data_IF_879625060814
#
_entry.id   IF_879625060814
#
_cell.length_a   1.000
_cell.length_b   1.000
_cell.length_c   1.000
_cell.angle_alpha   90.00
_cell.angle_beta   90.00
_cell.angle_gamma   90.00
#
_symmetry.space_group_name_H-M   'P 1'
#
loop_
_entity.id
_entity.type
_entity.pdbx_description
1 polymer ?
#
# COMPACT_ATOMS: atom_id res chain seq x y z
N UNK A 1 -14.68 44.26 47.44
CA UNK A 1 -13.76 43.37 49.01
C UNK A 1 -13.02 41.80 48.60
N UNK A 2 -12.01 41.75 48.46
CA UNK A 2 -11.03 40.95 48.46
C UNK A 2 -11.32 39.76 47.34
N UNK A 3 -9.98 40.34 47.19
CA UNK A 3 -8.15 40.08 45.97
C UNK A 3 -8.22 38.16 46.97
N UNK A 4 -8.17 37.55 46.54
CA UNK A 4 -6.71 36.31 46.82
C UNK A 4 -6.51 35.68 45.25
N UNK A 5 -5.08 36.69 45.16
CA UNK A 5 -4.06 36.02 44.44
C UNK A 5 -3.74 34.75 45.16
N UNK A 6 -3.32 33.36 44.02
CA UNK A 6 -2.99 32.09 44.30
C UNK A 6 -1.70 31.95 43.30
N UNK A 7 -0.52 32.33 43.64
CA UNK A 7 0.65 32.27 43.08
C UNK A 7 0.81 30.72 42.52
N UNK A 8 1.29 29.97 41.73
CA UNK A 8 1.98 28.91 42.17
C UNK A 8 3.17 28.76 41.40
N UNK A 9 4.12 28.53 42.13
CA UNK A 9 5.51 28.38 41.91
C UNK A 9 5.56 27.30 40.50
N UNK A 10 6.71 27.93 39.86
CA UNK A 10 7.68 27.77 38.82
C UNK A 10 8.71 26.46 39.62
N UNK A 11 8.20 25.15 39.20
CA UNK A 11 9.66 24.04 39.62
C UNK A 11 9.92 23.59 37.93
N UNK A 12 11.37 24.72 37.92
CA UNK A 12 11.96 23.82 36.66
C UNK A 12 12.93 22.48 37.02
N UNK A 13 12.54 21.30 36.03
CA UNK A 13 13.63 20.23 36.51
C UNK A 13 14.14 19.88 35.06
N UNK A 14 15.69 20.25 35.33
CA UNK A 14 16.22 20.50 33.50
C UNK A 14 16.90 18.76 34.10
N UNK A 15 16.55 18.02 33.38
CA UNK A 15 16.95 16.49 33.03
C UNK A 15 18.17 16.50 31.85
N UNK A 16 19.17 16.89 32.11
CA UNK A 16 20.37 16.42 31.23
C UNK A 16 20.26 15.35 29.76
N UNK A 17 20.25 15.69 28.68
CA UNK A 17 20.26 14.68 27.54
C UNK A 17 21.63 14.04 27.38
N UNK A 18 21.43 12.76 27.60
CA UNK A 18 22.75 11.62 27.30
C UNK A 18 22.41 10.92 26.64
N UNK A 19 22.48 11.53 24.92
CA UNK A 19 22.95 10.24 23.66
C UNK A 19 23.93 9.59 24.28
N UNK A 20 23.83 8.50 24.42
CA UNK A 20 25.06 7.59 24.12
C UNK A 20 24.42 6.64 22.94
N UNK A 21 24.93 6.61 21.70
CA UNK A 21 25.10 5.86 20.93
C UNK A 21 26.40 4.97 20.84
N UNK A 22 26.20 3.66 21.20
CA UNK A 22 26.90 2.49 21.13
C UNK A 22 26.46 1.79 20.28
N UNK A 23 27.63 1.87 18.61
CA UNK A 23 28.11 0.98 18.43
C UNK A 23 28.52 -0.12 18.62
N UNK A 24 27.88 -1.31 18.65
CA UNK A 24 28.78 -2.51 19.16
C UNK A 24 28.68 -3.59 17.54
N UNK A 25 30.21 -3.39 17.12
CA UNK A 25 30.17 -3.78 16.25
C UNK A 25 30.78 -5.36 17.03
N UNK A 26 29.81 -6.21 16.70
CA UNK A 26 29.83 -7.48 16.87
C UNK A 26 31.40 -8.42 15.75
N UNK A 27 32.04 -8.28 16.56
CA UNK A 27 33.23 -9.42 15.66
C UNK A 27 32.56 -11.11 15.20
N UNK A 28 32.90 -10.67 13.65
CA UNK A 28 32.80 -12.85 13.22
C UNK A 28 33.39 -13.74 14.06
N UNK A 29 32.62 -14.54 13.77
CA UNK A 29 33.52 -16.26 14.14
C UNK A 29 34.82 -16.32 13.09
N UNK A 30 36.18 -16.36 13.68
CA UNK A 30 36.57 -16.92 13.07
C UNK A 30 37.07 -18.34 12.53
N UNK A 31 36.03 -18.96 11.69
CA UNK A 31 36.68 -20.35 11.36
C UNK A 31 36.11 -20.07 9.86
N UNK A 32 37.63 -19.54 9.16
CA UNK A 32 37.48 -20.03 7.85
C UNK A 32 39.26 -20.74 7.84
N UNK A 33 39.63 -21.52 8.24
CA UNK A 33 40.54 -22.55 8.08
C UNK A 33 41.09 -23.52 6.96
N UNK A 34 41.59 -23.34 6.10
CA UNK A 34 42.08 -24.66 4.57
C UNK A 34 41.75 -24.85 3.65
N UNK A 35 41.77 -24.16 2.92
CA UNK A 35 42.04 -25.21 1.43
C UNK A 35 43.29 -24.72 1.23
N UNK A 36 44.08 -25.77 1.09
CA UNK A 36 45.81 -25.81 0.61
C UNK A 36 45.14 -26.86 -1.28
N UNK A 37 45.80 -25.92 -1.73
CA UNK A 37 45.52 -26.85 -3.18
C UNK A 37 46.72 -28.02 -3.26
N UNK A 38 45.84 -28.72 -4.34
CA UNK A 38 46.94 -30.51 -3.69
C UNK A 38 46.95 -30.56 -5.45
N UNK A 39 48.07 -30.52 -6.20
CA UNK A 39 47.88 -30.81 -8.12
C UNK A 39 47.96 -32.71 -7.90
N UNK A 40 47.37 -33.28 -8.81
CA UNK A 40 47.69 -34.37 -9.43
C UNK A 40 46.65 -35.11 -9.25
N UNK A 41 46.83 -35.47 -10.59
CA UNK A 41 47.06 -36.80 -11.29
C UNK A 41 45.36 -37.17 -12.26
N UNK A 42 45.62 -37.68 -13.15
CA UNK A 42 45.12 -38.11 -14.51
C UNK A 42 44.36 -39.13 -13.86
N UNK A 43 43.24 -39.44 -14.18
CA UNK A 43 42.23 -40.80 -14.58
C UNK A 43 40.62 -40.16 -15.33
N UNK A 44 40.82 -41.35 -16.23
CA UNK A 44 39.95 -41.37 -17.20
C UNK A 44 38.47 -41.08 -16.24
N UNK A 45 37.66 -39.90 -17.64
CA UNK A 45 36.25 -39.97 -17.79
C UNK A 45 35.65 -41.07 -17.72
N UNK A 46 34.42 -41.31 -16.45
CA UNK A 46 32.93 -41.62 -16.91
C UNK A 46 31.81 -41.43 -17.50
N UNK A 47 31.50 -41.84 -18.61
CA UNK A 47 29.93 -41.38 -19.89
C UNK A 47 29.17 -40.30 -18.82
N UNK A 48 28.70 -38.81 -19.07
CA UNK A 48 27.35 -38.64 -18.20
C UNK A 48 26.52 -39.20 -18.71
N UNK A 49 25.63 -39.65 -17.30
CA UNK A 49 24.28 -39.87 -18.19
C UNK A 49 23.47 -38.03 -18.03
N UNK A 50 22.58 -38.41 -19.36
CA UNK A 50 21.67 -37.44 -19.82
C UNK A 50 20.24 -37.32 -19.37
N UNK A 51 19.97 -35.99 -19.31
CA UNK A 51 18.72 -35.62 -19.07
C UNK A 51 18.49 -35.70 -17.41
N UNK A 52 18.90 -34.40 -16.17
CA UNK A 52 17.85 -33.96 -15.17
C UNK A 52 17.70 -32.89 -16.06
N UNK A 53 16.08 -32.95 -15.92
CA UNK A 53 14.83 -31.57 -16.38
C UNK A 53 14.90 -30.74 -15.62
N UNK A 54 15.64 -29.06 -15.91
CA UNK A 54 15.63 -28.05 -15.76
C UNK A 54 14.46 -27.96 -14.63
N UNK A 55 15.31 -27.58 -13.19
CA UNK A 55 14.39 -26.93 -12.36
C UNK A 55 14.57 -25.51 -12.46
N UNK A 56 15.18 -24.69 -13.54
CA UNK A 56 15.38 -23.42 -13.63
C UNK A 56 14.00 -22.46 -14.10
N UNK A 57 13.03 -23.04 -14.44
CA UNK A 57 11.69 -22.12 -14.81
C UNK A 57 10.88 -21.90 -14.03
N UNK A 58 10.69 -22.79 -12.64
CA UNK A 58 10.20 -22.57 -11.15
C UNK A 58 10.85 -21.26 -10.52
N UNK A 59 11.84 -20.86 -10.27
CA UNK A 59 13.11 -20.21 -9.85
C UNK A 59 12.69 -18.62 -10.23
N UNK A 60 13.11 -18.38 -11.95
CA UNK A 60 12.26 -17.54 -12.74
C UNK A 60 11.01 -16.71 -12.45
N UNK A 61 9.44 -17.68 -12.42
CA UNK A 61 8.60 -17.46 -12.25
C UNK A 61 8.06 -17.19 -10.50
N UNK A 62 9.07 -17.13 -9.37
CA UNK A 62 8.66 -17.09 -8.33
C UNK A 62 9.30 -15.87 -7.86
N UNK A 63 10.58 -15.20 -9.08
CA UNK A 63 11.42 -13.94 -8.63
C UNK A 63 10.36 -13.28 -9.72
N UNK A 64 9.43 -13.56 -10.49
CA UNK A 64 8.60 -12.13 -11.04
C UNK A 64 7.66 -11.98 -9.98
N UNK A 65 6.89 -13.25 -9.79
CA UNK A 65 5.85 -13.01 -8.81
C UNK A 65 6.21 -11.97 -7.67
N UNK A 66 7.45 -12.28 -6.88
CA UNK A 66 7.75 -11.70 -5.69
C UNK A 66 7.96 -10.21 -5.85
N UNK A 67 8.75 -10.08 -7.70
CA UNK A 67 8.91 -8.37 -7.68
C UNK A 67 7.26 -7.53 -8.36
N UNK A 68 6.90 -8.63 -8.59
CA UNK A 68 5.22 -8.28 -9.21
C UNK A 68 4.54 -7.40 -7.79
N UNK A 69 4.61 -8.19 -6.40
CA UNK A 69 4.00 -8.12 -5.34
C UNK A 69 4.70 -6.99 -4.98
N UNK A 70 6.16 -6.93 -4.74
CA UNK A 70 6.65 -5.53 -4.39
C UNK A 70 6.15 -4.25 -5.11
N UNK A 71 6.24 -4.41 -6.46
CA UNK A 71 5.78 -2.97 -6.97
C UNK A 71 4.34 -2.69 -7.13
N UNK A 72 3.47 -3.92 -6.24
CA UNK A 72 2.10 -3.25 -6.04
C UNK A 72 2.14 -2.82 -4.88
N UNK A 73 2.50 -3.18 -4.07
CA UNK A 73 2.72 -3.07 -2.62
C UNK A 73 3.61 -1.11 -2.69
N UNK A 74 4.04 -1.09 -3.54
CA UNK A 74 5.03 0.33 -3.75
C UNK A 74 3.85 1.22 -3.96
N UNK A 75 3.40 1.04 -5.39
CA UNK A 75 2.00 1.76 -5.73
C UNK A 75 1.04 2.08 -4.43
N UNK A 76 0.71 0.93 -4.52
CA UNK A 76 -0.54 1.46 -2.72
C UNK A 76 0.23 1.74 -2.03
N UNK A 77 0.94 2.00 -1.63
CA UNK A 77 1.81 3.13 -0.69
C UNK A 77 2.22 4.33 -0.85
N UNK A 78 2.41 4.19 -2.08
CA UNK A 78 2.17 6.06 -2.55
C UNK A 78 0.95 6.41 -2.63
N UNK A 79 -0.26 5.95 -3.11
CA UNK A 79 -1.59 6.19 -3.26
C UNK A 79 -1.82 6.29 -2.11
N UNK A 80 -1.86 5.59 -0.86
CA UNK A 80 -1.87 6.26 0.77
C UNK A 80 -1.54 6.72 1.50
N UNK A 81 -0.36 7.29 1.07
CA UNK A 81 0.57 8.27 1.43
C UNK A 81 -0.04 9.63 0.92
N UNK A 82 -0.02 9.97 -0.50
CA UNK A 82 -0.76 10.91 -0.78
C UNK A 82 -2.21 11.36 -0.12
N UNK A 83 -2.82 10.41 -0.08
CA UNK A 83 -4.08 10.28 0.79
C UNK A 83 -3.97 11.09 2.10
N UNK A 84 -3.46 10.60 3.00
CA UNK A 84 -3.18 10.45 4.23
C UNK A 84 -2.86 12.00 4.52
N UNK A 85 -1.49 12.61 3.64
CA UNK A 85 -0.68 14.18 3.52
C UNK A 85 -1.67 14.60 3.63
N UNK A 86 -3.52 14.50 3.05
CA UNK A 86 -4.16 15.66 2.75
C UNK A 86 -5.33 15.73 4.01
N UNK A 87 -5.40 15.22 4.96
CA UNK A 87 -6.37 14.53 5.87
C UNK A 87 -6.07 16.10 6.64
N UNK A 88 -7.71 16.50 6.77
CA UNK A 88 -7.97 17.62 7.46
C UNK A 88 -8.69 19.03 6.15
N UNK A 89 -7.86 18.42 5.34
CA UNK A 89 -8.45 19.24 3.62
C UNK A 89 -10.34 19.34 3.88
N UNK A 90 -10.87 20.49 3.62
CA UNK A 90 -12.11 20.91 3.65
C UNK A 90 -12.79 20.47 2.72
N UNK A 91 -14.01 19.44 3.06
CA UNK A 91 -15.03 19.08 1.78
C UNK A 91 -15.37 20.26 0.74
N UNK A 92 -14.83 20.01 -0.46
CA UNK A 92 -15.48 20.93 -1.36
C UNK A 92 -16.47 20.10 -2.71
N UNK A 93 -17.51 19.94 -2.99
CA UNK A 93 -18.36 19.63 -4.02
C UNK A 93 -17.47 19.98 -5.78
N UNK A 94 -17.09 19.21 -5.71
CA UNK A 94 -15.95 19.05 -7.48
C UNK A 94 -15.04 19.68 -6.95
N UNK A 95 -14.29 19.13 -5.76
CA UNK A 95 -12.78 20.14 -5.48
C UNK A 95 -11.81 18.55 -5.51
N UNK A 96 -10.72 18.65 -6.08
CA UNK A 96 -10.04 17.91 -6.42
C UNK A 96 -8.23 18.28 -6.02
N UNK A 97 -8.29 19.00 -5.31
CA UNK A 97 -6.87 19.48 -4.60
C UNK A 97 -6.66 20.32 -3.72
N UNK A 98 -6.04 19.81 -2.88
CA UNK A 98 -5.58 20.33 -1.14
C UNK A 98 -5.38 21.59 -1.16
N UNK A 99 -5.15 22.79 -2.48
CA UNK A 99 -5.56 24.07 -2.58
C UNK A 99 -7.49 24.59 -2.63
N UNK A 100 -8.04 23.96 -3.22
CA UNK A 100 -9.01 23.65 -3.22
C UNK A 100 -10.32 23.07 -2.40
N UNK A 101 -9.65 22.11 -1.84
CA UNK A 101 -10.59 21.16 -0.92
C UNK A 101 -11.01 20.13 -2.09
N UNK A 102 -11.87 19.12 -1.39
CA UNK A 102 -11.63 17.34 -1.94
C UNK A 102 -13.16 17.67 -1.80
N UNK A 103 -13.71 16.56 -2.54
CA UNK A 103 -14.90 15.63 -2.68
C UNK A 103 -14.60 14.32 -2.87
N UNK A 104 -15.58 13.35 -2.56
CA UNK A 104 -15.29 11.97 -2.52
C UNK A 104 -14.42 11.32 -3.59
N UNK A 105 -14.51 11.75 -4.67
CA UNK A 105 -14.09 11.21 -6.23
C UNK A 105 -12.89 12.12 -6.46
N UNK A 106 -12.83 13.29 -6.14
CA UNK A 106 -11.34 13.88 -5.84
C UNK A 106 -10.78 13.64 -5.61
N UNK A 107 -10.96 12.98 -4.18
CA UNK A 107 -9.57 12.53 -3.20
C UNK A 107 -9.05 11.48 -3.88
N UNK A 108 -9.94 10.48 -4.28
CA UNK A 108 -9.46 9.38 -4.66
C UNK A 108 -8.53 9.61 -6.46
N UNK A 109 -8.80 10.62 -7.30
CA UNK A 109 -8.40 11.03 -8.14
C UNK A 109 -7.14 11.54 -8.06
N UNK A 110 -6.85 12.17 -6.83
CA UNK A 110 -5.88 12.87 -6.80
C UNK A 110 -4.73 12.23 -5.72
N UNK A 111 -5.28 10.63 -4.96
CA UNK A 111 -4.39 10.10 -4.46
C UNK A 111 -3.59 9.04 -5.24
N UNK A 112 -4.49 8.76 -6.75
CA UNK A 112 -3.94 7.80 -8.09
C UNK A 112 -3.12 8.85 -9.16
N UNK A 113 -3.13 9.86 -8.97
CA UNK A 113 -2.73 10.34 -9.79
C UNK A 113 -1.60 10.30 -10.84
N UNK A 114 -0.48 9.65 -9.65
CA UNK A 114 0.55 9.29 -9.60
C UNK A 114 1.05 7.70 -10.43
N UNK A 115 0.05 7.33 -10.49
CA UNK A 115 -0.10 5.81 -10.93
C UNK A 115 -0.35 5.97 -12.47
N UNK A 116 0.71 6.09 -13.21
CA UNK A 116 1.01 5.90 -14.22
C UNK A 116 -0.16 5.16 -15.45
N UNK A 117 -0.55 4.07 -15.06
CA UNK A 117 -1.20 2.73 -15.79
C UNK A 117 -3.03 3.28 -15.32
N UNK A 118 -3.43 4.47 -15.02
CA UNK A 118 -4.99 4.26 -13.93
C UNK A 118 -5.60 5.89 -14.58
N UNK A 119 -6.43 5.94 -15.19
CA UNK A 119 -7.20 6.61 -14.86
C UNK A 119 -9.12 6.61 -14.79
N UNK A 120 -8.88 7.03 -13.54
CA UNK A 120 -10.05 6.93 -12.80
C UNK A 120 -11.32 8.17 -13.50
N UNK A 121 -12.35 7.31 -13.64
CA UNK A 121 -13.55 8.48 -14.25
C UNK A 121 -13.44 9.57 -12.59
N UNK A 122 -14.62 10.29 -13.22
CA UNK A 122 -14.47 11.81 -12.29
C UNK A 122 -15.18 11.50 -10.78
N UNK A 123 -16.78 10.89 -11.20
CA UNK A 123 -17.73 10.22 -10.04
C UNK A 123 -17.44 9.25 -10.04
N UNK A 124 -18.26 9.03 -8.41
CA UNK A 124 -17.75 7.99 -8.14
C UNK A 124 -18.79 6.68 -8.46
N UNK A 125 -19.49 6.76 -8.91
CA UNK A 125 -20.71 5.88 -10.10
C UNK A 125 -20.13 5.38 -11.39
N UNK A 126 -19.35 6.66 -12.11
CA UNK A 126 -18.84 6.14 -13.07
C UNK A 126 -17.43 4.90 -12.60
N UNK A 127 -16.68 5.30 -11.45
CA UNK A 127 -15.58 4.61 -10.97
C UNK A 127 -16.19 3.29 -10.48
N UNK A 128 -17.42 3.05 -9.81
CA UNK A 128 -17.76 1.95 -9.69
C UNK A 128 -18.44 1.20 -11.00
N UNK A 129 -18.94 1.50 -11.53
CA UNK A 129 -19.37 0.55 -12.79
C UNK A 129 -18.20 0.36 -13.87
N UNK A 130 -17.20 0.91 -14.32
CA UNK A 130 -15.87 0.89 -15.66
C UNK A 130 -14.70 0.59 -15.08
N UNK A 131 -14.33 0.29 -13.53
CA UNK A 131 -12.96 0.16 -13.19
C UNK A 131 -12.42 -0.57 -12.25
N UNK A 132 -11.54 -1.28 -12.42
CA UNK A 132 -10.95 -2.82 -11.42
C UNK A 132 -12.14 -3.56 -11.52
N UNK A 133 -11.24 -5.08 -10.82
CA UNK A 133 -11.52 -6.05 -10.40
C UNK A 133 -12.80 -5.78 -9.23
N UNK A 134 -13.63 -6.33 -9.16
CA UNK A 134 -14.68 -6.51 -7.40
C UNK A 134 -13.72 -7.45 -6.53
N UNK A 135 -13.78 -7.23 -5.44
CA UNK A 135 -13.42 -7.97 -4.26
C UNK A 135 -14.11 -8.32 -2.71
N UNK A 136 -13.57 -9.15 -2.69
CA UNK A 136 -14.57 -9.54 -1.75
C UNK A 136 -14.06 -9.11 -0.29
N UNK A 137 -15.37 -8.56 0.62
CA UNK A 137 -14.42 -8.11 1.88
C UNK A 137 -13.37 -8.95 2.35
N UNK A 138 -13.36 -9.95 2.48
CA UNK A 138 -12.25 -10.68 3.63
C UNK A 138 -11.02 -10.58 2.27
N UNK A 139 -11.01 -10.20 0.92
CA UNK A 139 -9.92 -10.05 0.02
C UNK A 139 -9.43 -8.55 0.53
N UNK A 140 -10.25 -7.81 1.23
CA UNK A 140 -9.07 -6.15 1.00
C UNK A 140 -8.28 -5.66 1.39
N UNK A 141 -7.54 -5.46 0.28
CA UNK A 141 -5.86 -5.23 0.73
C UNK A 141 -5.84 -2.91 0.36
N UNK A 142 -4.97 -2.32 1.57
CA UNK A 142 -4.72 -1.05 1.13
C UNK A 142 -4.78 -0.74 -0.47
N UNK A 143 -5.33 0.61 -0.45
CA UNK A 143 -5.38 1.02 -1.96
C UNK A 143 -6.68 0.18 -2.88
N UNK A 144 -7.47 -0.48 -2.25
CA UNK A 144 -8.73 -1.04 -2.54
C UNK A 144 -9.69 0.49 -2.54
N UNK A 145 -10.77 0.56 -3.42
CA UNK A 145 -11.52 1.33 -3.38
C UNK A 145 -13.04 0.72 -2.54
N UNK A 146 -13.48 1.37 -2.00
CA UNK A 146 -14.74 0.78 -1.30
C UNK A 146 -16.13 2.12 -1.95
N UNK A 147 -16.72 1.63 -2.04
CA UNK A 147 -18.04 1.91 -2.67
C UNK A 147 -19.31 2.03 -1.96
N UNK A 148 -19.70 3.01 -1.60
CA UNK A 148 -20.66 2.98 -0.75
C UNK A 148 -22.49 4.07 -1.29
N UNK A 149 -23.59 4.03 -0.90
CA UNK A 149 -24.76 4.22 -1.27
C UNK A 149 -25.32 5.02 -0.10
N UNK A 150 -24.83 6.48 0.10
CA UNK A 150 -24.88 7.22 1.43
C UNK A 150 -26.49 7.71 1.18
N UNK A 151 -26.87 7.82 0.00
CA UNK A 151 -28.26 8.59 -0.14
C UNK A 151 -28.68 8.06 -1.21
N UNK A 152 -29.96 7.16 -1.29
CA UNK A 152 -30.57 6.72 -2.45
C UNK A 152 -30.02 4.90 -2.47
N UNK A 153 -30.56 4.92 -4.24
CA UNK A 153 -30.13 3.68 -4.95
C UNK A 153 -28.92 3.47 -5.19
N UNK A 154 -28.35 4.00 -5.72
CA UNK A 154 -26.76 4.30 -6.52
C UNK A 154 -25.86 4.87 -5.71
N UNK A 155 -24.69 4.16 -6.34
CA UNK A 155 -23.43 4.53 -5.48
C UNK A 155 -23.08 6.04 -5.68
N UNK A 156 -22.90 6.51 -4.86
CA UNK A 156 -22.68 8.12 -4.80
C UNK A 156 -21.24 8.30 -3.53
N UNK A 157 -20.81 7.27 -2.97
CA UNK A 157 -19.71 7.66 -2.11
C UNK A 157 -18.58 6.79 -2.58
N UNK A 158 -17.37 7.23 -2.76
CA UNK A 158 -16.22 6.41 -2.81
C UNK A 158 -14.86 6.61 -1.91
N UNK A 159 -14.54 6.08 -1.22
CA UNK A 159 -13.16 5.90 -0.21
C UNK A 159 -12.11 5.06 -0.79
N UNK A 160 -11.04 5.39 0.16
CA UNK A 160 -9.22 4.41 -0.13
C UNK A 160 -9.34 3.58 0.95
N UNK A 161 -9.34 2.18 0.76
CA UNK A 161 -9.27 1.70 1.77
C UNK A 161 -7.64 1.53 2.46
N UNK A 162 -7.70 1.58 3.77
CA UNK A 162 -6.19 1.37 4.59
C UNK A 162 -5.85 0.39 5.15
N UNK A 163 -6.42 -0.66 5.26
CA UNK A 163 -6.16 -1.82 5.88
C UNK A 163 -6.97 -1.66 7.49
N UNK A 164 -6.72 -3.02 7.94
CA UNK A 164 -7.36 -2.79 9.18
C UNK A 164 -9.11 -2.42 9.36
N UNK A 165 -9.93 -2.72 8.54
CA UNK A 165 -11.30 -2.32 8.54
C UNK A 165 -10.88 -0.43 8.21
N UNK A 166 -9.81 0.07 8.20
CA UNK A 166 -9.85 1.35 8.05
C UNK A 166 -9.90 2.04 6.19
N UNK A 167 -10.71 2.86 6.40
CA UNK A 167 -10.72 3.99 4.82
C UNK A 167 -10.56 5.48 5.35
N UNK A 168 -9.81 6.52 4.50
CA UNK A 168 -9.74 7.72 4.39
C UNK A 168 -10.97 8.06 3.33
N UNK A 169 -11.45 8.95 3.35
CA UNK A 169 -12.74 9.54 2.73
C UNK A 169 -12.96 11.22 3.08
N UNK A 170 -13.13 11.41 2.25
CA UNK A 170 -13.98 13.49 1.74
C UNK A 170 -15.59 13.24 2.02
N UNK A 171 -15.82 13.18 3.42
CA UNK A 171 -17.49 12.84 3.31
C UNK A 171 -18.80 13.47 3.00
N UNK A 172 -18.18 15.13 3.47
CA UNK A 172 -19.48 15.74 3.07
C UNK A 172 -19.23 17.25 3.61
N UNK A 173 -19.66 18.15 3.13
CA UNK A 173 -19.73 19.91 2.88
C UNK A 173 -19.85 19.99 4.69
N UNK A 174 -19.13 20.60 5.42
CA UNK A 174 -18.91 21.32 6.72
C UNK A 174 -18.07 20.09 7.57
N UNK A 175 -17.61 19.03 6.49
CA UNK A 175 -16.15 18.28 7.16
C UNK A 175 -15.34 18.12 6.24
N UNK A 176 -14.24 17.06 6.62
CA UNK A 176 -12.61 17.64 6.07
C UNK A 176 -12.41 15.99 5.85
N UNK A 177 -11.23 15.84 4.69
CA UNK A 177 -10.89 14.57 4.68
C UNK A 177 -10.67 14.11 5.91
N UNK A 178 -10.87 12.57 6.30
CA UNK A 178 -10.85 11.91 7.41
C UNK A 178 -10.61 10.72 7.04
N UNK A 179 -10.28 9.86 8.52
CA UNK A 179 -10.21 8.05 8.38
C UNK A 179 -11.71 7.83 9.42
N UNK A 180 -12.02 6.72 9.13
CA UNK A 180 -12.80 5.99 9.49
C UNK A 180 -13.34 4.79 9.50
N UNK A 181 -14.34 3.79 9.59
CA UNK A 181 -14.07 2.31 9.91
C UNK A 181 -15.43 1.60 9.52
N UNK A 182 -15.23 0.48 8.47
CA UNK A 182 -16.06 -0.23 8.06
C UNK A 182 -16.83 -1.08 9.26
N UNK A 183 -16.13 -0.87 10.72
CA UNK A 183 -16.71 -1.96 11.85
C UNK A 183 -18.19 -1.11 12.26
N UNK A 184 -18.61 0.53 11.75
CA UNK A 184 -19.39 1.34 11.99
C UNK A 184 -20.63 0.99 11.10
N UNK A 185 -22.18 1.26 12.11
CA UNK A 185 -23.05 0.19 11.56
C UNK A 185 -23.72 1.03 10.51
N UNK A 186 -23.39 2.28 10.60
CA UNK A 186 -23.67 3.18 9.46
C UNK A 186 -22.77 2.77 7.95
N UNK A 187 -21.58 2.49 8.06
CA UNK A 187 -20.80 2.37 7.20
C UNK A 187 -21.41 0.64 6.82
N UNK A 188 -21.48 -0.05 7.24
CA UNK A 188 -21.94 -1.35 7.00
C UNK A 188 -22.88 -1.58 6.45
N UNK A 189 -23.90 -0.32 6.41
CA UNK A 189 -25.55 -0.62 5.95
C UNK A 189 -25.10 0.04 5.07
N UNK A 190 -24.15 0.99 4.11
CA UNK A 190 -24.73 1.64 2.97
C UNK A 190 -23.11 1.09 2.10
N UNK A 191 -22.55 0.00 2.61
CA UNK A 191 -21.32 -0.78 1.49
C UNK A 191 -22.09 -1.34 0.54
N UNK A 192 -21.43 -1.03 -0.80
CA UNK A 192 -22.25 -1.74 -1.64
C UNK A 192 -20.99 -2.84 -2.45
N UNK A 193 -19.83 -2.48 -2.65
CA UNK A 193 -18.66 -2.88 -3.39
C UNK A 193 -17.31 -2.28 -3.08
N UNK A 194 -16.62 -3.34 -3.08
CA UNK A 194 -15.19 -2.57 -3.23
C UNK A 194 -14.51 -3.04 -4.49
N UNK A 195 -13.31 -2.49 -5.23
CA UNK A 195 -12.81 -2.77 -6.04
C UNK A 195 -11.71 -2.53 -6.22
N UNK A 196 -10.48 -3.48 -6.64
CA UNK A 196 -8.85 -3.19 -7.16
C UNK A 196 -8.65 -2.51 -8.37
N UNK A 197 -8.47 -1.58 -8.06
CA UNK A 197 -7.82 -0.74 -9.59
C UNK A 197 -6.46 -0.50 -10.11
N UNK A 198 -5.74 -1.21 -8.64
CA UNK A 198 -3.83 -1.29 -8.96
C UNK A 198 -4.06 -2.09 -9.50
N UNK A 199 -2.94 -2.41 -10.65
CA UNK A 199 -2.96 -3.03 -11.73
C UNK A 199 -2.35 -4.69 -11.43
N UNK A 200 -3.19 -5.74 -11.65
CA UNK A 200 -2.87 -6.76 -11.60
C UNK A 200 -1.91 -6.62 -12.76
N UNK A 201 -0.73 -7.24 -12.50
CA UNK A 201 0.25 -7.54 -14.11
C UNK A 201 -0.13 -8.54 -14.66
N UNK A 202 -0.54 -8.72 -16.20
CA UNK A 202 -0.56 -9.77 -16.79
C UNK A 202 0.14 -10.81 -16.06
N UNK A 203 -0.36 -12.29 -15.92
CA UNK A 203 0.45 -13.60 -15.84
C UNK A 203 1.36 -13.27 -16.95
N UNK A 204 2.67 -14.02 -16.60
CA UNK A 204 3.74 -13.57 -17.89
C UNK A 204 3.28 -14.28 -18.69
N UNK A 205 3.07 -14.11 -20.00
CA UNK A 205 2.78 -14.90 -20.88
C UNK A 205 3.65 -15.71 -20.89
N UNK A 206 3.44 -17.15 -20.84
CA UNK A 206 4.48 -18.39 -21.14
C UNK A 206 4.69 -18.12 -23.00
N UNK A 207 5.87 -17.37 -22.90
CA UNK A 207 6.49 -17.67 -24.70
C UNK A 207 6.51 -19.03 -24.67
N UNK A 208 5.50 -19.77 -25.42
CA UNK A 208 5.57 -21.09 -26.26
C UNK A 208 7.05 -20.93 -27.23
N UNK A 209 8.00 -20.96 -27.12
CA UNK A 209 9.25 -20.48 -27.70
C UNK A 209 9.15 -22.36 -29.27
N UNK A 210 8.22 -22.11 -29.59
CA UNK A 210 7.94 -23.55 -30.86
C UNK A 210 8.82 -23.05 -31.29
N UNK A 211 10.47 -24.41 -30.50
CA UNK A 211 11.33 -24.36 -31.57
C UNK A 211 10.92 -25.14 -32.82
N UNK A 212 11.07 -24.50 -34.49
CA UNK A 212 11.48 -25.39 -35.57
C UNK A 212 12.06 -25.83 -35.69
#
# INVERSE_FOLDING_TARGET
>A
MHLLIKTWLTVCLLCPLAAYASNREQPLPSSFSGYTAQAGETESAPRAPRHAPRKAGIHSAQVAAAQMSARQNSQSNAVLSRAVQVLGTPYKWGGSSPSKGFDCSGLVKYAFNDVKAIDLPRTSNAMADGHGVKVAREDLKPGDLLFFNIKGRQVNHVAIYLGDDKFIHAPRRGKAVSIDTLNKPYWKAHYVVAKRVLPKQPAATTLRITQR
#
